data_IF_515986251164
#
_entry.id   IF_515986251164
#
_cell.length_a   1.000
_cell.length_b   1.000
_cell.length_c   1.000
_cell.angle_alpha   90.00
_cell.angle_beta   90.00
_cell.angle_gamma   90.00
#
_symmetry.space_group_name_H-M   'P 1'
#
loop_
_entity.id
_entity.type
_entity.pdbx_description
1 polymer ?
#
# COMPACT_ATOMS: atom_id res chain seq x y z
N UNK A 1 30.91 -14.32 20.49
CA UNK A 1 30.74 -13.58 21.92
C UNK A 1 29.87 -12.49 21.49
N UNK A 2 28.64 -12.76 22.82
CA UNK A 2 27.48 -11.40 22.44
C UNK A 2 27.85 -10.53 23.22
N UNK A 3 27.74 -9.55 22.52
CA UNK A 3 28.29 -7.88 23.07
C UNK A 3 27.48 -7.67 24.15
N UNK A 4 28.43 -7.52 25.33
CA UNK A 4 27.47 -6.65 26.89
C UNK A 4 26.41 -5.77 26.37
N UNK A 5 25.61 -6.09 27.58
CA UNK A 5 24.50 -5.38 27.74
C UNK A 5 24.67 -3.87 28.41
N UNK A 6 24.76 -2.63 27.73
CA UNK A 6 25.25 -1.48 28.41
C UNK A 6 23.94 -0.86 29.58
N UNK A 7 24.51 -0.09 30.56
CA UNK A 7 23.23 0.17 31.16
C UNK A 7 22.00 1.01 30.85
N UNK A 8 22.71 2.01 29.72
CA UNK A 8 21.37 2.50 29.00
C UNK A 8 20.89 2.05 28.33
N UNK A 9 20.88 0.78 27.38
CA UNK A 9 19.86 -0.30 26.78
C UNK A 9 18.97 -1.01 27.86
N UNK A 10 19.71 -1.16 29.12
CA UNK A 10 18.66 -1.40 30.26
C UNK A 10 17.74 -0.41 30.57
N UNK A 11 18.29 0.23 30.41
CA UNK A 11 17.44 1.89 31.38
C UNK A 11 15.91 1.92 30.16
N UNK A 12 16.32 1.91 28.68
CA UNK A 12 15.16 1.80 27.62
C UNK A 12 14.21 0.97 28.09
N UNK A 13 14.73 0.08 27.80
CA UNK A 13 14.03 -1.49 27.92
C UNK A 13 13.47 -2.04 29.29
N UNK A 14 13.75 -1.02 30.66
CA UNK A 14 12.99 -1.25 31.67
C UNK A 14 11.32 -1.35 31.35
N UNK A 15 10.32 -0.29 30.79
CA UNK A 15 9.24 -0.31 30.60
C UNK A 15 8.88 -1.67 30.04
N UNK A 16 9.30 -1.83 28.90
CA UNK A 16 9.05 -2.85 27.88
C UNK A 16 9.14 -4.26 29.17
N UNK A 17 9.70 -4.32 29.73
CA UNK A 17 10.49 -5.60 30.61
C UNK A 17 8.89 -5.50 32.17
N UNK A 18 8.35 -4.16 32.22
CA UNK A 18 7.57 -4.19 33.38
C UNK A 18 6.45 -4.72 32.87
N UNK A 19 6.17 -4.51 31.27
CA UNK A 19 4.71 -4.73 30.84
C UNK A 19 4.65 -6.04 30.08
N UNK A 20 5.39 -6.80 30.41
CA UNK A 20 5.80 -8.51 29.17
C UNK A 20 5.35 -8.19 28.28
N UNK A 21 6.19 -7.21 27.15
CA UNK A 21 6.71 -6.93 25.68
C UNK A 21 7.69 -7.44 25.29
N UNK A 22 8.81 -7.96 26.05
CA UNK A 22 9.85 -8.14 25.46
C UNK A 22 9.89 -9.70 25.00
N UNK A 23 11.03 -9.96 24.43
CA UNK A 23 10.77 -11.43 23.57
C UNK A 23 11.78 -12.43 24.90
N UNK A 24 11.70 -13.48 25.28
CA UNK A 24 12.44 -14.37 26.49
C UNK A 24 13.90 -14.38 26.36
N UNK A 25 14.53 -14.23 24.90
CA UNK A 25 16.20 -13.98 24.94
C UNK A 25 16.63 -12.77 25.44
N UNK A 26 15.76 -11.73 25.05
CA UNK A 26 16.39 -10.49 25.54
C UNK A 26 15.79 -10.26 27.45
N UNK A 27 15.03 -10.96 27.83
CA UNK A 27 14.32 -10.59 29.40
C UNK A 27 15.54 -11.19 30.03
N UNK A 28 16.06 -12.45 29.59
CA UNK A 28 17.05 -13.32 29.85
C UNK A 28 18.75 -12.38 30.21
N UNK A 29 18.99 -11.88 29.53
CA UNK A 29 20.06 -10.43 29.23
C UNK A 29 19.76 -9.46 29.75
N UNK A 30 18.68 -8.72 30.39
CA UNK A 30 18.36 -7.61 31.18
C UNK A 30 18.71 -8.29 32.37
N UNK A 31 18.01 -9.31 33.07
CA UNK A 31 18.13 -9.98 34.09
C UNK A 31 19.60 -10.67 34.67
N UNK A 32 20.55 -10.99 34.08
CA UNK A 32 21.74 -11.16 33.91
C UNK A 32 22.26 -9.55 34.38
N UNK A 33 22.24 -8.75 33.75
CA UNK A 33 22.65 -7.35 33.77
C UNK A 33 22.31 -7.20 35.02
N UNK A 34 20.91 -7.10 35.39
CA UNK A 34 20.32 -6.25 36.88
C UNK A 34 20.98 -7.08 38.25
N UNK A 35 21.04 -8.62 37.62
CA UNK A 35 21.73 -8.91 39.00
C UNK A 35 23.57 -8.56 39.33
N UNK A 36 23.60 -7.94 38.12
CA UNK A 36 25.26 -7.51 38.60
C UNK A 36 25.50 -6.15 38.85
N UNK A 37 24.86 -5.17 38.52
CA UNK A 37 24.84 -3.66 38.40
C UNK A 37 23.77 -3.89 39.52
N UNK A 38 24.15 -2.33 40.06
CA UNK A 38 23.60 -1.48 41.31
C UNK A 38 22.46 -1.05 40.81
N UNK A 39 22.82 0.16 40.33
CA UNK A 39 22.38 1.59 39.69
C UNK A 39 20.70 1.05 38.88
N UNK A 40 21.26 -0.02 38.08
CA UNK A 40 20.20 -0.64 37.54
C UNK A 40 18.82 -1.74 38.19
N UNK A 41 19.61 -1.92 39.03
CA UNK A 41 18.13 -2.64 40.38
C UNK A 41 17.56 -1.26 40.57
N UNK A 42 18.59 -0.34 41.22
CA UNK A 42 17.45 0.82 41.62
C UNK A 42 16.42 1.95 40.60
N UNK A 43 17.02 1.70 39.85
CA UNK A 43 15.90 1.73 38.42
C UNK A 43 14.52 1.17 38.39
N UNK A 44 15.01 -0.11 38.37
CA UNK A 44 13.86 -1.10 38.40
C UNK A 44 13.02 -0.94 39.52
N UNK A 45 13.61 -0.76 40.62
CA UNK A 45 12.64 0.01 41.77
C UNK A 45 11.46 0.79 41.35
N UNK A 46 12.67 1.90 40.66
CA UNK A 46 11.77 2.98 40.95
C UNK A 46 10.52 2.66 39.81
N UNK A 47 10.90 2.49 38.19
CA UNK A 47 10.13 2.05 37.68
C UNK A 47 8.73 1.27 38.24
N UNK A 48 9.06 0.28 38.79
CA UNK A 48 8.37 -0.98 39.16
C UNK A 48 7.28 -0.40 40.43
N UNK A 49 7.99 0.61 41.28
CA UNK A 49 6.72 1.90 42.11
C UNK A 49 6.04 2.46 41.61
N UNK A 50 6.71 3.26 40.43
CA UNK A 50 5.47 4.14 39.59
C UNK A 50 4.34 3.40 38.72
N UNK A 51 4.57 2.29 37.85
CA UNK A 51 3.89 1.66 37.64
C UNK A 51 2.20 0.81 38.61
N UNK A 52 3.21 0.44 39.53
CA UNK A 52 2.08 0.03 40.76
C UNK A 52 1.13 1.33 41.17
N UNK A 53 1.79 2.69 40.95
CA UNK A 53 0.63 3.60 41.83
C UNK A 53 -0.10 4.01 40.78
N UNK A 54 0.15 3.71 39.01
CA UNK A 54 -0.71 4.27 38.33
C UNK A 54 -1.85 2.93 38.40
N UNK A 55 -1.26 1.71 38.78
CA UNK A 55 -2.08 0.24 38.43
C UNK A 55 -3.78 1.06 39.94
N UNK A 56 -3.29 1.23 40.66
CA UNK A 56 -4.19 1.86 41.55
C UNK A 56 -5.56 3.14 41.38
N UNK A 57 -5.02 3.69 40.01
CA UNK A 57 -6.06 4.70 39.63
C UNK A 57 -7.26 4.09 39.34
N UNK A 58 -8.81 4.78 39.97
CA UNK A 58 -9.76 4.80 40.08
C UNK A 58 -9.83 4.34 38.65
N UNK A 59 -10.50 3.32 37.99
CA UNK A 59 -11.18 3.56 36.14
C UNK A 59 -12.28 4.29 36.54
N UNK A 60 -12.22 5.32 35.82
CA UNK A 60 -13.95 6.19 35.95
C UNK A 60 -14.94 5.04 35.38
N UNK A 61 -15.67 5.07 35.67
CA UNK A 61 -17.11 3.94 35.66
C UNK A 61 -17.99 4.64 34.63
N UNK A 62 -18.35 4.05 33.66
CA UNK A 62 -19.41 4.44 32.65
C UNK A 62 -20.42 5.49 33.50
N UNK A 63 -20.78 6.51 32.96
CA UNK A 63 -22.37 7.04 32.89
C UNK A 63 -23.39 6.08 32.60
N UNK A 64 -24.34 6.31 34.16
CA UNK A 64 -25.82 5.65 33.00
C UNK A 64 -25.98 5.84 31.52
N UNK A 65 -26.30 7.20 31.71
CA UNK A 65 -26.39 7.77 30.41
C UNK A 65 -25.51 6.90 29.32
N UNK A 66 -24.26 6.66 29.50
CA UNK A 66 -23.56 6.11 27.84
C UNK A 66 -23.80 4.58 28.23
N UNK A 67 -24.45 3.94 28.88
CA UNK A 67 -25.13 2.48 28.90
C UNK A 67 -26.49 2.55 27.76
N UNK A 68 -27.21 4.10 28.34
CA UNK A 68 -28.14 3.61 27.35
C UNK A 68 -28.18 4.75 26.04
N UNK A 69 -27.30 5.34 25.84
CA UNK A 69 -26.76 5.83 24.58
C UNK A 69 -25.91 4.37 23.47
N UNK A 70 -25.41 3.71 24.17
CA UNK A 70 -25.01 2.33 23.54
C UNK A 70 -25.51 1.31 23.05
N UNK A 71 -26.96 1.70 23.84
CA UNK A 71 -28.10 0.19 23.88
C UNK A 71 -28.66 0.84 22.52
N UNK A 72 -29.48 2.19 22.65
CA UNK A 72 -30.17 2.95 21.81
C UNK A 72 -29.56 3.03 20.48
N UNK A 73 -28.24 2.92 20.31
CA UNK A 73 -26.95 2.58 19.15
C UNK A 73 -27.45 0.86 18.80
N UNK A 74 -27.57 -0.10 19.28
CA UNK A 74 -27.43 -1.81 19.35
C UNK A 74 -28.84 -1.55 18.57
N UNK A 75 -29.98 -1.04 18.95
CA UNK A 75 -31.30 -1.10 18.59
C UNK A 75 -31.25 -0.59 17.34
N UNK A 76 -30.97 0.50 16.89
CA UNK A 76 -30.87 0.57 15.49
C UNK A 76 -30.04 0.11 14.55
N UNK A 77 -28.97 -0.36 14.40
CA UNK A 77 -28.37 -1.54 14.13
C UNK A 77 -28.76 -2.78 13.50
N UNK A 78 -29.14 -3.07 14.41
CA UNK A 78 -30.07 -4.73 14.60
C UNK A 78 -31.70 -4.30 13.47
N UNK A 79 -32.36 -3.07 13.93
CA UNK A 79 -33.29 -2.70 12.79
C UNK A 79 -32.98 -2.79 11.61
N UNK A 80 -31.55 -2.20 10.93
CA UNK A 80 -31.44 -1.73 10.00
C UNK A 80 -31.13 -3.52 9.23
N UNK A 81 -30.17 -4.17 10.06
CA UNK A 81 -30.15 -5.69 9.49
C UNK A 81 -31.47 -6.38 9.68
N UNK A 82 -32.19 -6.33 10.02
CA UNK A 82 -33.50 -7.24 10.06
C UNK A 82 -34.24 -6.72 9.21
N UNK A 83 -34.53 -5.76 8.58
CA UNK A 83 -34.92 -5.14 7.36
C UNK A 83 -34.38 -5.92 5.80
N UNK A 84 -33.18 -5.90 6.07
CA UNK A 84 -32.56 -6.40 4.85
C UNK A 84 -32.43 -7.71 4.61
N UNK A 85 -33.51 -8.79 5.82
CA UNK A 85 -33.98 -9.91 5.36
C UNK A 85 -34.99 -10.10 5.19
N UNK A 86 -36.02 -9.30 4.94
CA UNK A 86 -37.39 -9.22 5.47
C UNK A 86 -37.81 -9.42 3.96
N UNK A 87 -37.08 -8.97 2.56
CA UNK A 87 -37.15 -8.96 1.46
C UNK A 87 -37.30 -10.39 0.70
N UNK A 88 -37.47 -11.44 1.76
CA UNK A 88 -37.04 -12.76 1.20
C UNK A 88 -38.98 -13.42 1.48
N UNK A 89 -39.85 -13.07 1.39
CA UNK A 89 -41.29 -13.51 1.84
C UNK A 89 -42.11 -13.21 0.34
N UNK A 90 -41.50 -12.52 -0.51
CA UNK A 90 -41.77 -12.61 -2.07
C UNK A 90 -41.32 -13.90 -2.72
N UNK A 91 -40.32 -14.59 -2.34
CA UNK A 91 -39.86 -15.16 -3.16
C UNK A 91 -40.25 -16.64 -2.61
N UNK A 92 -40.98 -16.82 -1.68
CA UNK A 92 -41.56 -18.07 -1.36
C UNK A 92 -42.89 -18.28 -1.74
N UNK A 93 -43.38 -17.04 -2.42
CA UNK A 93 -44.72 -17.27 -2.90
C UNK A 93 -44.67 -17.98 -4.32
N UNK A 94 -43.34 -16.97 -5.32
CA UNK A 94 -43.28 -17.60 -6.45
C UNK A 94 -42.56 -19.09 -6.60
N UNK A 95 -42.30 -19.55 -5.77
CA UNK A 95 -41.26 -20.91 -5.92
C UNK A 95 -42.78 -21.85 -5.79
N UNK A 96 -43.69 -21.75 -4.87
CA UNK A 96 -45.03 -22.06 -4.83
C UNK A 96 -45.66 -22.50 -6.23
N UNK A 97 -45.66 -21.55 -6.71
CA UNK A 97 -46.48 -21.59 -8.45
C UNK A 97 -45.90 -22.72 -9.51
N UNK A 98 -44.51 -22.75 -9.10
CA UNK A 98 -43.83 -23.63 -10.59
C UNK A 98 -43.35 -24.92 -10.03
N UNK A 99 -44.30 -25.66 -8.90
CA UNK A 99 -44.19 -27.06 -8.86
C UNK A 99 -45.55 -27.58 -9.28
N UNK A 100 -45.73 -28.36 -11.37
CA UNK A 100 -46.84 -28.70 -11.54
C UNK A 100 -46.05 -28.97 -12.99
N UNK A 101 -46.75 -29.94 -13.47
CA UNK A 101 -46.28 -31.38 -14.08
C UNK A 101 -44.56 -30.72 -15.01
N UNK A 102 -43.86 -31.47 -15.47
CA UNK A 102 -42.45 -31.27 -16.41
C UNK A 102 -42.60 -30.70 -17.63
N UNK A 103 -43.66 -30.38 -18.37
CA UNK A 103 -44.28 -30.04 -19.29
C UNK A 103 -44.52 -28.71 -19.75
N UNK A 104 -44.86 -27.76 -18.03
CA UNK A 104 -45.02 -26.81 -18.13
C UNK A 104 -43.91 -25.77 -17.71
N UNK A 105 -42.82 -26.78 -16.63
CA UNK A 105 -41.70 -26.10 -16.56
C UNK A 105 -41.12 -25.81 -17.96
N UNK A 106 -40.53 -27.10 -19.04
CA UNK A 106 -40.02 -26.23 -19.98
C UNK A 106 -40.55 -25.45 -20.76
N UNK A 107 -41.51 -25.24 -21.50
CA UNK A 107 -42.61 -23.96 -21.44
C UNK A 107 -42.12 -22.97 -20.68
N UNK A 108 -42.54 -22.84 -19.80
CA UNK A 108 -41.77 -21.36 -19.10
C UNK A 108 -40.56 -21.14 -18.92
N UNK A 109 -39.47 -22.24 -18.77
CA UNK A 109 -38.28 -21.94 -18.81
C UNK A 109 -37.82 -20.99 -20.27
N UNK A 110 -38.35 -21.70 -21.48
CA UNK A 110 -37.97 -21.59 -22.67
C UNK A 110 -38.36 -19.64 -22.87
N UNK A 111 -39.92 -19.42 -22.21
CA UNK A 111 -40.50 -18.22 -22.05
C UNK A 111 -39.75 -16.97 -20.98
N UNK A 112 -39.29 -17.95 -20.13
CA UNK A 112 -38.22 -16.78 -18.98
C UNK A 112 -37.24 -16.33 -19.41
N UNK A 113 -36.12 -17.14 -20.35
CA UNK A 113 -35.28 -17.35 -20.78
C UNK A 113 -35.32 -16.00 -22.39
N UNK A 114 -36.45 -16.35 -22.98
CA UNK A 114 -36.99 -15.28 -24.26
C UNK A 114 -37.37 -14.50 -23.90
N UNK A 115 -38.12 -14.00 -22.87
CA UNK A 115 -38.22 -12.63 -21.93
C UNK A 115 -37.40 -11.91 -21.76
N UNK A 116 -36.22 -12.97 -20.66
CA UNK A 116 -34.89 -12.23 -20.09
C UNK A 116 -34.48 -11.65 -21.13
N UNK A 117 -33.68 -12.64 -22.40
CA UNK A 117 -32.91 -12.10 -23.71
C UNK A 117 -33.38 -10.72 -24.39
N UNK A 118 -34.92 -10.36 -24.21
CA UNK A 118 -35.63 -9.45 -24.99
C UNK A 118 -35.44 -8.34 -24.20
N UNK A 119 -35.86 -8.74 -22.81
CA UNK A 119 -35.83 -7.71 -21.67
C UNK A 119 -34.51 -6.73 -21.39
N UNK A 120 -33.46 -7.77 -21.71
CA UNK A 120 -32.54 -7.74 -21.59
C UNK A 120 -31.65 -7.31 -22.53
N UNK A 121 -31.58 -7.51 -23.41
CA UNK A 121 -31.79 -6.78 -24.77
C UNK A 121 -32.10 -5.00 -24.92
N UNK A 122 -33.38 -5.16 -24.99
CA UNK A 122 -34.15 -3.69 -24.29
C UNK A 122 -33.66 -3.00 -23.09
N UNK A 123 -33.01 -3.19 -22.17
CA UNK A 123 -32.48 -2.70 -21.10
C UNK A 123 -31.32 -2.93 -20.96
N UNK A 124 -30.66 -3.21 -21.99
CA UNK A 124 -29.22 -3.34 -22.57
C UNK A 124 -28.74 -2.24 -23.55
N UNK A 125 -29.70 -1.73 -24.16
CA UNK A 125 -29.96 -0.82 -24.92
C UNK A 125 -29.66 0.38 -24.15
N UNK A 126 -28.80 1.20 -23.56
CA UNK A 126 -29.35 2.20 -22.51
C UNK A 126 -30.21 3.24 -23.36
N UNK A 127 -30.76 3.23 -22.37
CA UNK A 127 -31.93 4.87 -23.45
C UNK A 127 -30.87 6.07 -23.57
N UNK A 128 -30.03 6.12 -24.86
CA UNK A 128 -29.22 7.13 -25.69
C UNK A 128 -29.04 8.39 -24.58
N UNK A 129 -28.43 8.05 -23.73
CA UNK A 129 -27.42 9.06 -22.50
C UNK A 129 -27.39 9.99 -23.39
N UNK A 130 -27.97 11.23 -23.25
CA UNK A 130 -27.92 12.54 -23.79
C UNK A 130 -27.08 12.59 -24.43
N UNK A 131 -25.88 13.23 -25.62
CA UNK A 131 -24.63 12.88 -25.58
C UNK A 131 -23.96 14.35 -25.26
N UNK A 132 -24.62 15.12 -25.12
CA UNK A 132 -24.25 16.16 -24.14
C UNK A 132 -24.00 15.47 -22.49
N UNK A 133 -24.92 14.80 -21.61
CA UNK A 133 -23.93 14.53 -20.62
C UNK A 133 -23.61 13.68 -20.39
N UNK A 134 -22.67 12.49 -21.14
CA UNK A 134 -21.88 12.16 -21.61
C UNK A 134 -20.39 13.02 -21.49
N UNK A 135 -20.59 13.95 -22.68
CA UNK A 135 -19.62 14.94 -22.60
C UNK A 135 -19.14 15.41 -21.45
N UNK A 136 -20.22 16.24 -20.78
CA UNK A 136 -19.82 16.90 -19.20
C UNK A 136 -19.24 15.97 -18.22
N UNK A 137 -19.83 14.63 -18.44
CA UNK A 137 -19.01 13.99 -17.37
C UNK A 137 -17.19 13.64 -17.48
N UNK A 138 -17.35 13.57 -19.31
CA UNK A 138 -15.96 12.98 -19.75
C UNK A 138 -15.46 14.71 -19.80
N UNK A 139 -15.85 15.83 -20.00
CA UNK A 139 -15.09 17.23 -19.70
C UNK A 139 -14.91 17.46 -17.87
N UNK A 140 -15.83 17.35 -17.22
CA UNK A 140 -15.34 16.90 -15.51
C UNK A 140 -14.27 16.30 -15.15
N UNK A 141 -14.23 15.35 -16.05
CA UNK A 141 -12.98 14.09 -15.42
C UNK A 141 -11.91 14.40 -16.06
N UNK A 142 -11.88 15.25 -17.43
CA UNK A 142 -10.30 15.44 -17.68
C UNK A 142 -9.61 16.76 -17.00
N UNK A 143 -10.97 17.77 -16.62
CA UNK A 143 -10.59 18.64 -15.88
C UNK A 143 -9.84 18.37 -14.51
N UNK A 144 -10.53 17.48 -13.34
CA UNK A 144 -9.66 17.25 -12.52
C UNK A 144 -8.40 16.63 -12.81
N UNK A 145 -8.46 15.85 -13.49
CA UNK A 145 -7.10 14.73 -13.92
C UNK A 145 -5.68 16.08 -14.51
N UNK A 146 -6.27 16.75 -15.12
CA UNK A 146 -5.28 18.06 -15.12
C UNK A 146 -4.94 18.65 -14.44
N UNK A 147 -5.73 19.28 -12.96
CA UNK A 147 -5.64 19.68 -12.21
C UNK A 147 -4.68 18.75 -11.08
N UNK A 148 -4.92 17.61 -10.90
CA UNK A 148 -4.52 16.51 -10.27
C UNK A 148 -3.03 16.76 -10.76
N UNK A 149 -2.88 16.53 -12.19
CA UNK A 149 -1.11 16.48 -12.82
C UNK A 149 -0.40 18.09 -12.80
N UNK A 150 -1.07 18.99 -12.78
CA UNK A 150 -0.25 20.24 -12.80
C UNK A 150 0.05 20.58 -10.58
N UNK A 151 -1.21 19.90 -9.93
CA UNK A 151 -0.58 19.87 -8.57
C UNK A 151 0.57 18.91 -7.84
N UNK A 152 0.71 17.90 -8.55
CA UNK A 152 1.82 16.61 -8.95
C UNK A 152 2.80 17.53 -9.40
N UNK A 153 3.06 17.88 -10.50
CA UNK A 153 4.22 18.68 -11.29
C UNK A 153 4.81 20.09 -10.07
N UNK A 154 3.55 20.67 -9.57
CA UNK A 154 4.09 21.98 -8.66
C UNK A 154 4.57 21.12 -7.20
N UNK A 155 4.58 20.14 -7.00
CA UNK A 155 5.11 19.27 -5.76
C UNK A 155 6.31 18.32 -6.00
N UNK A 156 6.83 18.31 -7.32
CA UNK A 156 7.50 18.08 -7.73
C UNK A 156 9.13 19.05 -7.57
N UNK A 157 8.56 20.32 -8.18
CA UNK A 157 9.17 21.17 -8.28
C UNK A 157 9.74 21.61 -6.07
N UNK A 158 8.75 21.57 -5.67
CA UNK A 158 9.13 22.07 -3.89
C UNK A 158 10.29 21.42 -3.85
N UNK A 159 11.07 22.83 -2.73
CA UNK A 159 12.29 22.37 -2.09
C UNK A 159 12.38 21.19 -1.33
N UNK A 160 11.52 21.07 -0.83
CA UNK A 160 10.96 19.85 0.34
C UNK A 160 10.86 18.74 -0.08
N UNK A 161 11.69 17.73 0.44
CA UNK A 161 11.89 16.40 0.10
C UNK A 161 10.51 15.81 0.18
N UNK A 162 9.98 16.22 1.79
CA UNK A 162 8.62 15.50 1.77
C UNK A 162 7.41 15.46 1.19
N UNK A 163 7.79 16.72 0.52
CA UNK A 163 6.70 17.16 -0.82
C UNK A 163 6.99 16.52 -2.28
N UNK A 164 8.26 16.45 -2.53
CA UNK A 164 8.20 15.74 -3.61
C UNK A 164 8.37 14.43 -3.66
N UNK A 165 7.63 13.36 -2.06
CA UNK A 165 7.57 12.41 -1.91
C UNK A 165 6.20 12.21 -2.23
N UNK A 166 5.39 12.96 -1.32
CA UNK A 166 3.89 12.83 -1.71
C UNK A 166 3.97 12.99 -3.03
N UNK A 167 3.78 13.87 -4.22
CA UNK A 167 4.11 14.11 -5.35
C UNK A 167 3.88 12.80 -6.05
N UNK A 168 5.12 12.05 -5.74
CA UNK A 168 5.49 10.85 -6.66
C UNK A 168 4.16 9.75 -5.54
N UNK A 169 3.69 9.54 -4.89
CA UNK A 169 2.92 8.99 -4.32
C UNK A 169 1.37 9.28 -5.05
N UNK A 170 1.03 10.18 -5.92
CA UNK A 170 -0.15 10.67 -6.31
C UNK A 170 0.18 9.56 -7.48
N UNK A 171 1.08 8.69 -7.96
CA UNK A 171 1.19 8.72 -9.48
C UNK A 171 0.37 7.15 -9.38
N UNK A 172 0.02 6.38 -8.37
CA UNK A 172 -0.40 5.56 -7.86
C UNK A 172 -2.45 6.06 -8.40
N UNK A 173 -2.86 7.12 -8.09
CA UNK A 173 -3.65 7.25 -7.72
C UNK A 173 -4.48 7.97 -9.35
N UNK A 174 -3.25 8.25 -10.11
CA UNK A 174 -3.64 8.65 -11.45
C UNK A 174 -3.63 7.10 -12.81
N UNK A 175 -5.25 6.89 -13.18
CA UNK A 175 -4.91 6.23 -13.77
C UNK A 175 -4.28 6.30 -15.24
N UNK A 176 -4.13 7.32 -16.02
CA UNK A 176 -3.27 7.49 -17.26
C UNK A 176 -2.11 8.59 -16.55
N UNK A 177 -0.78 8.13 -16.89
CA UNK A 177 0.36 8.83 -16.73
C UNK A 177 0.56 9.15 -18.08
N UNK A 178 0.70 10.45 -18.36
CA UNK A 178 0.98 11.28 -20.03
C UNK A 178 2.19 11.45 -20.08
N UNK A 179 3.11 11.66 -21.41
CA UNK A 179 4.26 12.13 -21.68
C UNK A 179 5.19 12.97 -20.35
N UNK A 180 3.90 13.87 -19.85
CA UNK A 180 4.63 14.99 -19.34
C UNK A 180 4.95 14.58 -18.35
N UNK A 181 4.29 13.82 -17.19
CA UNK A 181 4.46 13.21 -15.89
C UNK A 181 5.48 12.13 -15.52
N UNK A 182 5.64 11.63 -16.99
CA UNK A 182 6.61 10.40 -17.08
C UNK A 182 8.02 11.36 -17.26
N UNK A 183 8.22 11.77 -18.28
CA UNK A 183 9.41 12.78 -18.46
C UNK A 183 9.61 13.41 -16.97
N UNK A 184 8.89 14.09 -16.59
CA UNK A 184 8.85 14.94 -14.74
C UNK A 184 9.18 13.66 -13.60
N UNK A 185 9.37 12.70 -13.43
CA UNK A 185 9.39 11.20 -12.99
C UNK A 185 10.63 10.88 -13.04
N UNK A 186 10.65 10.70 -14.21
CA UNK A 186 12.78 9.97 -14.88
C UNK A 186 13.56 11.31 -14.56
N UNK A 187 13.14 12.74 -14.85
CA UNK A 187 14.03 13.50 -14.33
C UNK A 187 14.02 13.50 -12.80
N UNK A 188 13.36 13.24 -11.79
CA UNK A 188 13.21 13.67 -10.56
C UNK A 188 13.65 11.95 -9.86
N UNK A 189 14.40 10.95 -11.21
CA UNK A 189 14.77 9.88 -10.48
C UNK A 189 16.07 10.16 -11.30
N UNK A 190 16.40 10.57 -11.84
CA UNK A 190 18.09 10.86 -12.03
C UNK A 190 18.71 12.67 -11.51
N UNK A 191 18.03 13.26 -11.09
CA UNK A 191 18.45 14.47 -10.61
C UNK A 191 18.03 15.32 -9.53
N UNK A 192 16.77 14.03 -8.54
CA UNK A 192 16.67 14.68 -7.05
C UNK A 192 17.71 14.66 -6.37
N UNK A 193 18.34 15.37 -5.63
CA UNK A 193 19.52 15.22 -4.60
C UNK A 193 19.04 14.83 -3.63
N UNK A 194 17.80 14.20 -3.08
CA UNK A 194 17.03 13.38 -2.30
C UNK A 194 17.21 11.89 -2.44
N UNK A 195 17.98 10.64 -2.38
CA UNK A 195 18.52 9.38 -2.48
C UNK A 195 16.79 9.04 -2.07
N UNK A 196 15.55 9.47 -0.80
CA UNK A 196 14.48 8.47 -0.98
C UNK A 196 13.61 9.42 -1.87
N UNK A 197 13.45 10.07 -2.68
CA UNK A 197 12.50 10.83 -3.76
C UNK A 197 13.32 9.64 -4.68
N UNK A 198 14.35 9.71 -4.73
CA UNK A 198 14.61 8.42 -6.28
C UNK A 198 14.27 7.05 -6.25
N UNK A 199 14.48 6.75 -4.87
CA UNK A 199 14.09 5.59 -4.69
C UNK A 199 12.22 5.00 -4.79
N UNK A 200 11.39 5.92 -4.03
CA UNK A 200 10.38 5.87 -4.26
C UNK A 200 9.68 6.46 -5.98
N UNK A 201 10.23 7.14 -6.55
CA UNK A 201 10.27 7.40 -7.85
C UNK A 201 10.45 6.10 -8.94
N UNK A 202 11.49 5.62 -8.60
CA UNK A 202 11.83 4.14 -9.42
C UNK A 202 10.89 3.37 -9.16
N UNK A 203 10.19 3.07 -7.54
CA UNK A 203 9.20 2.14 -7.34
C UNK A 203 8.14 2.44 -8.35
N UNK A 204 7.76 3.71 -8.66
CA UNK A 204 6.45 4.33 -8.80
C UNK A 204 6.35 3.85 -10.36
N UNK A 205 8.01 3.98 -11.31
CA UNK A 205 8.21 3.91 -12.53
C UNK A 205 8.14 2.47 -12.82
N UNK A 206 8.47 1.65 -11.60
CA UNK A 206 8.41 0.16 -12.08
C UNK A 206 7.18 -0.21 -12.04
N UNK A 207 5.83 0.73 -11.12
CA UNK A 207 4.51 0.03 -10.91
C UNK A 207 3.79 0.54 -12.70
N UNK A 208 4.61 1.41 -13.10
CA UNK A 208 3.72 1.98 -14.46
C UNK A 208 4.93 1.11 -15.78
N UNK A 209 6.06 0.23 -15.72
CA UNK A 209 7.03 -0.51 -16.71
C UNK A 209 5.53 -1.76 -17.72
N UNK A 210 5.01 -1.05 -17.79
CA UNK A 210 3.81 -1.61 -18.76
C UNK A 210 3.99 -1.17 -20.06
N UNK A 211 4.08 0.37 -19.86
CA UNK A 211 4.78 1.35 -20.94
C UNK A 211 6.06 1.17 -21.31
N UNK A 212 6.19 0.52 -22.85
CA UNK A 212 7.62 0.87 -23.26
C UNK A 212 8.85 2.34 -22.64
N UNK A 213 8.00 3.32 -22.96
CA UNK A 213 9.14 4.48 -22.67
C UNK A 213 9.58 4.17 -20.86
N UNK A 214 8.57 4.12 -20.44
CA UNK A 214 9.32 3.83 -18.91
C UNK A 214 10.19 3.29 -18.89
N UNK A 215 10.30 1.23 -19.48
CA UNK A 215 11.58 0.48 -19.57
C UNK A 215 12.45 1.16 -20.48
N UNK A 216 12.60 1.94 -20.93
CA UNK A 216 13.76 2.52 -21.88
C UNK A 216 14.34 3.85 -20.94
N UNK A 217 13.76 4.56 -20.51
CA UNK A 217 13.56 5.79 -19.34
C UNK A 217 14.68 4.81 -18.26
N UNK A 218 14.32 3.79 -17.45
CA UNK A 218 15.12 2.93 -16.49
C UNK A 218 16.06 2.80 -17.12
N UNK A 219 16.30 2.30 -18.20
CA UNK A 219 17.82 1.36 -18.85
C UNK A 219 18.64 2.49 -18.70
N UNK A 220 18.23 3.65 -19.67
CA UNK A 220 18.97 5.01 -19.54
C UNK A 220 19.65 5.48 -18.18
N UNK A 221 18.54 5.35 -17.26
CA UNK A 221 18.81 5.88 -15.63
C UNK A 221 19.77 4.95 -15.18
N UNK A 222 19.97 3.62 -15.11
CA UNK A 222 21.47 2.71 -14.90
C UNK A 222 22.45 3.84 -14.95
N UNK A 223 22.81 4.18 -16.28
CA UNK A 223 24.39 5.30 -16.59
C UNK A 223 24.10 6.51 -15.83
N UNK A 224 23.30 6.81 -15.17
CA UNK A 224 23.35 8.21 -14.49
C UNK A 224 23.24 8.66 -13.15
N UNK A 225 23.10 7.34 -12.21
CA UNK A 225 23.22 7.11 -11.08
C UNK A 225 24.61 6.73 -10.17
N UNK A 226 24.33 8.18 -9.65
CA UNK A 226 25.44 7.93 -8.37
C UNK A 226 25.90 7.62 -6.70
N UNK A 227 24.18 7.28 -6.52
CA UNK A 227 23.83 6.60 -5.34
C UNK A 227 24.02 5.16 -5.28
N UNK A 228 25.18 4.48 -4.44
CA UNK A 228 25.02 2.50 -4.37
C UNK A 228 23.79 2.39 -4.57
N UNK A 229 22.46 2.79 -3.53
CA UNK A 229 21.44 2.03 -3.41
C UNK A 229 20.35 2.17 -4.60
N UNK A 230 20.40 3.89 -5.34
CA UNK A 230 19.79 3.46 -6.27
C UNK A 230 20.34 3.14 -7.67
N UNK A 231 21.73 2.65 -7.67
CA UNK A 231 22.33 1.91 -8.43
C UNK A 231 22.00 0.07 -8.57
N UNK A 232 21.70 0.08 -7.35
CA UNK A 232 21.34 -1.67 -6.73
C UNK A 232 19.87 -1.95 -7.12
N UNK A 233 19.03 -0.41 -6.58
CA UNK A 233 17.31 -0.77 -6.63
C UNK A 233 17.52 -1.06 -8.24
N UNK A 234 18.21 -0.07 -8.93
CA UNK A 234 17.74 0.37 -10.85
C UNK A 234 18.11 -1.61 -11.27
N UNK A 235 18.95 -2.35 -10.90
CA UNK A 235 19.93 -3.52 -11.26
C UNK A 235 18.35 -4.53 -10.23
N UNK A 236 17.91 -4.35 -9.53
CA UNK A 236 16.78 -4.79 -9.55
C UNK A 236 15.82 -4.66 -10.04
N UNK A 237 14.83 -3.41 -10.40
CA UNK A 237 14.15 -3.45 -10.98
C UNK A 237 14.42 -4.21 -12.61
N UNK A 238 15.50 -4.27 -12.91
CA UNK A 238 15.52 -4.66 -14.68
C UNK A 238 15.54 -6.00 -14.36
N UNK A 239 15.66 -6.71 -13.35
CA UNK A 239 15.14 -8.61 -13.25
C UNK A 239 14.50 -8.37 -12.97
N UNK A 240 13.24 -8.24 -12.19
CA UNK A 240 11.97 -7.86 -11.90
C UNK A 240 10.97 -8.10 -12.89
N UNK A 241 11.64 -6.85 -14.34
CA UNK A 241 10.93 -6.48 -15.35
C UNK A 241 11.33 -7.45 -16.31
N UNK A 242 12.20 -8.32 -16.09
CA UNK A 242 12.95 -9.22 -17.30
C UNK A 242 13.48 -8.49 -18.71
N UNK A 243 14.15 -7.00 -18.14
CA UNK A 243 14.53 -5.97 -19.17
C UNK A 243 15.87 -6.72 -19.66
N UNK A 244 15.99 -7.12 -20.96
CA UNK A 244 17.40 -7.95 -21.17
C UNK A 244 17.93 -6.26 -22.31
N UNK A 245 17.20 -5.39 -22.31
CA UNK A 245 18.01 -4.83 -22.74
C UNK A 245 18.79 -3.56 -21.95
N UNK A 246 19.05 -4.04 -20.71
CA UNK A 246 19.61 -3.01 -19.79
C UNK A 246 20.80 -4.15 -19.42
N UNK A 247 20.98 -5.12 -19.99
CA UNK A 247 22.31 -5.78 -19.88
C UNK A 247 23.42 -5.25 -20.21
N UNK A 248 23.47 -4.60 -21.51
CA UNK A 248 25.04 -3.61 -21.64
C UNK A 248 25.20 -2.38 -20.92
N UNK A 249 23.94 -1.77 -20.72
CA UNK A 249 24.41 -0.62 -19.43
C UNK A 249 24.53 -1.45 -18.16
N UNK A 250 24.52 -2.51 -17.86
CA UNK A 250 24.84 -3.27 -16.89
C UNK A 250 26.19 -3.38 -16.52
N UNK A 251 26.66 -4.04 -17.50
CA UNK A 251 28.27 -4.23 -17.73
C UNK A 251 28.70 -2.90 -18.29
N UNK A 252 28.85 -2.01 -18.69
CA UNK A 252 29.32 -0.43 -18.64
C UNK A 252 29.30 -0.28 -17.11
N UNK A 253 27.97 -0.64 -16.14
CA UNK A 253 28.27 0.26 -14.61
C UNK A 253 29.39 -0.63 -14.24
N UNK A 254 29.73 -2.16 -14.39
CA UNK A 254 30.75 -2.60 -13.87
C UNK A 254 32.02 -2.11 -14.53
N UNK A 255 32.22 -1.30 -15.20
CA UNK A 255 33.27 -1.14 -15.74
C UNK A 255 34.22 0.30 -14.64
N UNK A 256 32.97 0.57 -13.68
CA UNK A 256 33.14 2.17 -13.58
C UNK A 256 34.32 2.24 -12.27
N UNK A 257 35.58 2.96 -12.36
CA UNK A 257 36.37 2.28 -11.55
C UNK A 257 36.12 2.60 -9.89
N UNK A 258 35.41 3.14 -9.47
CA UNK A 258 34.71 3.21 -8.03
C UNK A 258 33.88 3.01 -7.65
N UNK A 259 32.96 1.94 -8.57
CA UNK A 259 31.89 1.36 -8.34
C UNK A 259 31.93 0.16 -6.96
N UNK A 260 31.03 0.40 -6.18
CA UNK A 260 30.36 0.00 -4.44
C UNK A 260 31.04 -1.74 -4.60
N UNK A 261 31.61 -2.40 -4.13
CA UNK A 261 31.38 -3.79 -3.74
C UNK A 261 30.37 -4.29 -3.87
N UNK A 262 29.25 -4.07 -2.85
CA UNK A 262 27.86 -4.28 -3.04
C UNK A 262 27.28 -4.29 -4.11
N UNK A 263 27.58 -3.42 -5.03
CA UNK A 263 26.97 -2.93 -5.97
C UNK A 263 27.37 -3.68 -7.05
N UNK A 264 28.97 -3.27 -7.09
CA UNK A 264 29.44 -4.62 -8.06
C UNK A 264 28.48 -6.06 -8.07
N UNK A 265 28.39 -6.65 -6.90
CA UNK A 265 27.89 -8.14 -6.61
C UNK A 265 26.95 -7.99 -6.73
N UNK A 266 25.98 -6.89 -6.83
CA UNK A 266 24.50 -6.95 -7.34
C UNK A 266 24.52 -6.98 -8.44
N UNK A 267 24.95 -6.18 -9.24
CA UNK A 267 25.07 -6.15 -10.99
C UNK A 267 25.60 -7.35 -11.31
N UNK A 268 26.29 -7.98 -10.69
CA UNK A 268 27.05 -9.31 -11.36
C UNK A 268 25.38 -10.22 -11.38
N UNK A 269 25.13 -10.57 -10.22
CA UNK A 269 24.04 -10.85 -10.10
C UNK A 269 22.77 -11.01 -10.77
N UNK A 270 22.51 -9.75 -10.95
CA UNK A 270 21.35 -9.28 -12.00
C UNK A 270 21.43 -9.63 -13.45
N UNK A 271 22.63 -9.55 -13.97
CA UNK A 271 23.63 -9.96 -15.28
C UNK A 271 23.47 -11.67 -15.14
N UNK A 272 23.32 -12.42 -14.41
CA UNK A 272 23.23 -14.09 -14.24
C UNK A 272 21.94 -14.01 -14.31
N UNK A 273 20.85 -13.36 -14.12
CA UNK A 273 19.41 -13.52 -13.44
C UNK A 273 18.81 -13.53 -15.16
N UNK A 274 19.25 -11.76 -15.67
CA UNK A 274 18.76 -11.64 -17.09
C UNK A 274 19.43 -12.90 -18.10
N UNK A 275 20.39 -13.57 -18.08
CA UNK A 275 20.63 -14.47 -19.01
C UNK A 275 20.53 -15.51 -18.74
N UNK A 276 19.28 -16.27 -17.60
CA UNK A 276 18.57 -17.87 -17.28
C UNK A 276 17.62 -17.02 -17.56
N UNK A 277 16.81 -16.05 -17.37
CA UNK A 277 15.52 -15.86 -18.03
C UNK A 277 15.15 -15.38 -18.99
#
# INVERSE_FOLDING_TARGET
MEKPITCEAVKERLVDWCTDQLPPPEQLRLEAHIATCGDCREELHAVRHLWRHLGHLPAPQPSDQARVRFDAMLTTFKAQEATRWQASDWWAQLVSWVVSPPVVRLAYSVCLIGVGLAAGYFLNHPPATNPAQQDQIQALTSEVQQMQELMMLSLLENPSASERLRAVSYTKEIHQVDDRVLEALLTTLNRDPNVNVRLVTLEALVALADDPHVREGLVKSLSHQESPLVQAALADAMVQLQEKRSVDALRQLLQQDNLNDLVKTKIEKSLQALSEA
#
